data_IF_942306834946
#
_entry.id   IF_942306834946
#
_cell.length_a   1.000
_cell.length_b   1.000
_cell.length_c   1.000
_cell.angle_alpha   90.00
_cell.angle_beta   90.00
_cell.angle_gamma   90.00
#
_symmetry.space_group_name_H-M   'P 1'
#
loop_
_entity.id
_entity.type
_entity.pdbx_description
1 polymer ?
#
# COMPACT_ATOMS: atom_id res chain seq x y z
N UNK A 1 -47.73 12.04 54.83
CA UNK A 1 -46.44 12.36 55.71
C UNK A 1 -45.61 10.86 54.47
N UNK A 2 -46.18 9.88 53.94
CA UNK A 2 -45.42 8.41 53.44
C UNK A 2 -45.71 8.74 51.75
N UNK A 3 -46.05 9.52 50.84
CA UNK A 3 -45.64 10.19 49.67
C UNK A 3 -44.08 10.66 49.66
N UNK A 4 -44.15 11.49 50.55
CA UNK A 4 -42.73 12.33 50.55
C UNK A 4 -41.42 11.11 50.97
N UNK A 5 -41.79 10.88 52.19
CA UNK A 5 -40.36 9.53 52.07
C UNK A 5 -40.26 8.63 51.39
N UNK A 6 -41.25 8.43 50.43
CA UNK A 6 -40.75 7.18 49.16
C UNK A 6 -40.22 7.81 48.22
N UNK A 7 -40.05 9.18 47.77
CA UNK A 7 -39.92 9.57 46.87
C UNK A 7 -38.22 9.89 47.13
N UNK A 8 -38.10 10.00 48.71
CA UNK A 8 -36.24 10.62 49.17
C UNK A 8 -35.81 9.25 49.00
N UNK A 9 -36.02 8.44 49.61
CA UNK A 9 -35.47 6.98 49.69
C UNK A 9 -35.50 6.08 48.21
N UNK A 10 -36.30 6.60 47.30
CA UNK A 10 -35.63 6.52 45.90
C UNK A 10 -34.69 7.02 45.05
N UNK A 11 -34.80 8.40 45.40
CA UNK A 11 -32.97 9.49 45.06
C UNK A 11 -32.00 8.56 45.76
N UNK A 12 -32.40 8.20 47.24
CA UNK A 12 -31.11 7.40 47.64
C UNK A 12 -30.47 6.12 47.13
N UNK A 13 -31.40 5.66 46.81
CA UNK A 13 -31.37 4.11 45.64
C UNK A 13 -30.31 4.51 44.41
N UNK A 14 -31.37 5.64 44.31
CA UNK A 14 -30.85 5.86 42.61
C UNK A 14 -29.46 6.36 42.50
N UNK A 15 -28.79 7.07 43.84
CA UNK A 15 -27.10 8.19 43.78
C UNK A 15 -26.66 6.41 44.31
N UNK A 16 -27.44 5.97 45.02
CA UNK A 16 -26.46 4.33 45.56
C UNK A 16 -26.22 3.70 44.16
N UNK A 17 -27.02 3.60 43.70
CA UNK A 17 -26.50 2.88 42.01
C UNK A 17 -25.87 3.25 41.36
N UNK A 18 -24.96 4.47 41.93
CA UNK A 18 -23.83 4.50 40.75
C UNK A 18 -23.14 3.24 40.15
N UNK A 19 -23.66 3.47 38.55
CA UNK A 19 -22.59 2.13 37.95
C UNK A 19 -21.30 2.13 37.79
N UNK A 20 -20.64 1.18 39.59
CA UNK A 20 -19.33 0.54 39.21
C UNK A 20 -19.40 -0.64 38.77
N UNK A 21 -19.37 -0.21 36.94
CA UNK A 21 -18.71 -1.31 36.03
C UNK A 21 -17.95 -1.97 36.69
N UNK A 22 -18.23 -3.67 37.04
CA UNK A 22 -16.79 -4.15 37.68
C UNK A 22 -15.45 -4.22 36.69
N UNK A 23 -14.58 -3.54 36.91
CA UNK A 23 -13.47 -3.25 36.16
C UNK A 23 -13.00 -4.19 35.54
N UNK A 24 -12.67 -4.37 34.14
CA UNK A 24 -12.44 -5.35 32.82
C UNK A 24 -11.81 -6.42 33.52
N UNK A 25 -11.53 -7.88 32.97
CA UNK A 25 -10.46 -8.41 33.32
C UNK A 25 -9.70 -8.77 32.76
N UNK A 26 -8.16 -8.77 33.73
CA UNK A 26 -7.03 -9.08 32.75
C UNK A 26 -6.89 -9.59 31.94
N UNK A 27 -6.37 -8.83 30.68
CA UNK A 27 -6.15 -9.48 29.66
C UNK A 27 -4.61 -10.18 29.11
N UNK A 28 -3.94 -10.53 28.66
CA UNK A 28 -3.19 -11.20 27.74
C UNK A 28 -2.43 -10.20 26.96
N UNK A 29 -3.40 -9.14 26.59
CA UNK A 29 -3.43 -8.00 25.88
C UNK A 29 -3.52 -6.50 26.35
N UNK A 30 -2.60 -5.39 25.95
CA UNK A 30 -2.91 -4.41 26.26
C UNK A 30 -4.34 -3.29 26.34
N UNK A 31 -4.97 -2.54 26.54
CA UNK A 31 -6.37 -2.29 27.02
C UNK A 31 -6.88 -1.63 25.62
N UNK A 32 -7.82 -2.15 24.57
CA UNK A 32 -7.93 -1.76 23.64
C UNK A 32 -8.10 -0.10 23.41
N UNK A 33 -7.91 0.57 22.75
CA UNK A 33 -8.65 1.82 22.25
C UNK A 33 -9.41 1.87 21.44
N UNK A 34 -10.42 2.36 21.77
CA UNK A 34 -11.72 2.92 20.67
C UNK A 34 -11.27 4.48 20.30
N UNK A 35 -11.39 4.61 18.83
CA UNK A 35 -11.03 6.03 18.33
C UNK A 35 -12.48 6.27 17.56
N UNK A 36 -13.47 7.40 17.98
CA UNK A 36 -14.90 7.65 18.13
C UNK A 36 -14.60 8.88 17.49
N UNK A 37 -15.23 8.84 16.43
CA UNK A 37 -16.25 10.01 15.34
C UNK A 37 -16.98 10.02 15.37
N UNK A 38 -18.44 10.95 15.77
CA UNK A 38 -19.76 11.06 15.41
C UNK A 38 -20.04 9.76 15.97
N UNK A 39 -21.04 9.48 15.65
CA UNK A 39 -21.49 7.65 15.54
C UNK A 39 -20.83 6.73 14.69
N UNK A 40 -19.35 6.66 14.28
CA UNK A 40 -18.51 5.67 14.07
C UNK A 40 -17.36 5.43 14.85
N UNK A 41 -16.50 4.06 14.89
CA UNK A 41 -15.48 4.26 15.31
C UNK A 41 -14.36 3.31 14.99
N UNK A 42 -13.27 2.99 14.87
CA UNK A 42 -12.39 2.10 15.11
C UNK A 42 -11.76 1.73 16.12
N UNK A 43 -11.55 0.12 16.47
CA UNK A 43 -10.22 0.15 17.24
C UNK A 43 -9.12 0.44 16.68
N UNK A 44 -8.27 1.36 17.39
CA UNK A 44 -6.79 1.68 16.72
C UNK A 44 -5.69 0.14 17.44
N UNK A 45 -5.27 -0.44 16.22
CA UNK A 45 -4.03 -1.29 16.54
C UNK A 45 -2.96 -1.28 17.24
N UNK A 46 -2.82 -1.94 18.42
CA UNK A 46 -1.86 -2.26 19.53
C UNK A 46 -0.78 -2.58 18.76
N UNK A 47 0.69 -1.68 18.71
CA UNK A 47 1.89 -2.07 17.97
C UNK A 47 2.68 -2.42 18.51
N UNK A 48 3.45 -1.92 19.19
CA UNK A 48 4.76 -2.13 20.12
C UNK A 48 4.41 -1.82 21.37
N UNK A 49 4.24 -2.61 22.35
CA UNK A 49 4.49 -2.76 23.94
C UNK A 49 4.86 -4.00 24.55
N UNK A 50 5.28 -3.42 26.29
CA UNK A 50 5.44 -4.13 27.04
C UNK A 50 4.38 -4.09 28.41
N UNK A 51 3.83 -5.81 28.30
CA UNK A 51 2.64 -5.75 29.41
C UNK A 51 2.65 -6.93 30.22
N UNK A 52 2.43 -6.40 31.77
CA UNK A 52 2.41 -7.40 32.84
C UNK A 52 0.62 -7.73 32.90
N UNK A 53 0.66 -9.06 33.16
CA UNK A 53 -0.61 -9.29 33.29
C UNK A 53 -0.42 -10.77 34.21
N UNK A 54 -1.47 -10.73 35.28
CA UNK A 54 -1.71 -12.25 36.06
C UNK A 54 -2.05 -13.42 35.24
N UNK A 55 -1.77 -14.47 35.33
CA UNK A 55 -1.73 -15.67 35.10
C UNK A 55 -3.16 -16.16 35.39
N UNK A 56 -3.99 -16.53 34.57
CA UNK A 56 -5.43 -16.78 35.30
C UNK A 56 -5.72 -17.98 36.15
N UNK A 57 -4.30 -18.51 36.23
CA UNK A 57 -4.58 -20.53 36.78
C UNK A 57 -3.79 -20.16 38.53
N UNK A 58 -2.38 -19.62 38.24
CA UNK A 58 -1.59 -19.48 39.70
C UNK A 58 -1.31 -18.29 39.90
N UNK A 59 -2.23 -17.14 39.28
CA UNK A 59 -2.13 -15.43 40.00
C UNK A 59 -0.66 -14.94 39.73
N UNK A 60 0.24 -15.35 39.45
CA UNK A 60 1.96 -14.91 39.02
C UNK A 60 1.50 -14.07 38.28
N UNK A 61 2.40 -12.76 37.92
CA UNK A 61 2.76 -11.89 36.65
C UNK A 61 3.48 -12.42 35.71
N UNK A 62 2.61 -12.66 34.76
CA UNK A 62 3.51 -12.49 33.26
C UNK A 62 3.46 -11.42 32.67
N UNK A 63 4.80 -11.43 31.61
CA UNK A 63 4.78 -10.28 30.52
C UNK A 63 5.02 -10.73 29.42
N UNK A 64 4.24 -9.95 28.50
CA UNK A 64 4.37 -9.55 26.87
C UNK A 64 4.93 -8.28 26.39
N UNK A 65 6.05 -9.24 25.73
CA UNK A 65 6.93 -7.72 24.57
C UNK A 65 6.27 -7.78 23.35
N UNK A 66 6.31 -6.94 22.82
CA UNK A 66 5.97 -6.70 20.91
C UNK A 66 5.96 -5.90 20.66
N UNK A 67 7.39 -5.92 19.68
CA UNK A 67 8.18 -4.68 18.43
C UNK A 67 7.46 -5.13 17.82
N UNK A 68 7.04 -4.51 16.38
CA UNK A 68 6.29 -4.56 15.19
C UNK A 68 7.07 -3.91 14.53
N UNK A 69 7.02 -4.51 13.23
CA UNK A 69 7.65 -3.79 11.83
C UNK A 69 7.49 -2.32 11.80
N UNK A 70 8.05 -1.02 11.05
CA UNK A 70 7.33 0.39 10.90
C UNK A 70 6.20 0.58 10.56
N UNK A 71 5.04 1.22 11.22
CA UNK A 71 3.86 1.12 11.42
C UNK A 71 3.71 1.96 9.58
N UNK A 72 4.50 3.10 8.47
CA UNK A 72 4.44 2.70 7.56
C UNK A 72 4.72 1.93 6.28
N UNK A 73 5.64 0.72 6.99
CA UNK A 73 5.51 -0.14 6.35
C UNK A 73 4.15 -1.10 6.01
N UNK A 74 3.63 -0.78 7.09
CA UNK A 74 2.42 -1.86 7.19
C UNK A 74 0.66 -0.72 7.46
N UNK A 75 0.53 0.34 6.67
CA UNK A 75 -0.13 1.02 6.45
C UNK A 75 -1.68 0.44 6.61
N UNK A 76 -1.60 -0.45 5.88
CA UNK A 76 -2.84 -1.05 5.45
C UNK A 76 -3.60 -2.62 6.44
N UNK A 77 -2.49 -2.66 7.12
CA UNK A 77 -3.32 -3.56 8.54
C UNK A 77 -3.52 -2.44 9.68
N UNK A 78 -3.03 -1.29 9.69
CA UNK A 78 -3.49 0.12 10.72
C UNK A 78 -4.94 0.66 10.07
N UNK A 79 -6.12 0.44 10.92
CA UNK A 79 -7.31 0.81 10.87
C UNK A 79 -7.39 2.25 10.66
N UNK A 80 -8.28 2.51 10.35
CA UNK A 80 -8.59 4.34 9.53
C UNK A 80 -10.50 4.89 10.02
N UNK A 81 -10.29 5.91 10.09
CA UNK A 81 -11.56 6.40 10.31
C UNK A 81 -11.71 7.36 9.03
N UNK A 82 -12.44 7.28 8.47
CA UNK A 82 -12.86 7.97 7.12
C UNK A 82 -14.02 8.89 7.17
N UNK A 83 -13.45 10.76 7.49
CA UNK A 83 -15.24 11.47 7.89
C UNK A 83 -14.46 12.42 7.35
N UNK A 84 -15.47 13.88 7.40
CA UNK A 84 -15.35 15.39 6.79
C UNK A 84 -14.44 16.01 7.66
N UNK A 85 -13.90 16.86 7.66
CA UNK A 85 -12.96 18.13 8.61
C UNK A 85 -13.25 18.43 9.45
N UNK A 86 -13.92 18.42 9.69
CA UNK A 86 -15.16 19.24 10.94
C UNK A 86 -15.08 18.15 11.96
N UNK A 87 -14.59 18.45 13.39
CA UNK A 87 -15.19 18.02 14.84
C UNK A 87 -14.31 17.51 15.35
N UNK A 88 -14.09 16.19 16.28
CA UNK A 88 -13.16 16.27 17.07
C UNK A 88 -13.53 14.39 17.00
N UNK A 89 -12.02 13.77 17.06
CA UNK A 89 -12.05 12.81 17.74
C UNK A 89 -11.50 12.04 19.50
N UNK A 90 -12.72 11.29 19.54
CA UNK A 90 -12.73 10.73 20.92
C UNK A 90 -11.93 9.38 21.37
N UNK A 91 -10.79 9.42 22.02
CA UNK A 91 -10.19 8.63 22.56
C UNK A 91 -10.54 7.92 23.62
N UNK A 92 -11.27 6.28 23.07
CA UNK A 92 -11.57 5.17 24.63
C UNK A 92 -10.87 4.22 24.62
N UNK A 93 -10.38 4.65 26.33
CA UNK A 93 -9.99 3.04 26.49
C UNK A 93 -10.91 2.61 27.24
N UNK A 94 -10.25 1.37 27.44
CA UNK A 94 -11.30 0.09 28.14
C UNK A 94 -10.91 0.88 29.53
N UNK A 95 -10.08 0.29 30.04
CA UNK A 95 -9.04 1.37 31.15
C UNK A 95 -8.91 2.00 30.87
N UNK A 96 -8.62 3.49 31.51
CA UNK A 96 -8.14 4.92 31.16
C UNK A 96 -6.56 4.82 31.62
N UNK A 97 -5.99 5.49 30.73
CA UNK A 97 -4.01 5.33 30.94
C UNK A 97 -4.62 6.63 32.48
N UNK A 98 -2.59 6.04 32.97
CA UNK A 98 -1.93 7.27 33.80
C UNK A 98 -1.34 8.59 33.14
N UNK A 99 -0.94 7.97 31.91
CA UNK A 99 -0.34 8.85 30.54
C UNK A 99 -0.89 8.65 29.59
N UNK A 100 -0.60 9.76 29.06
CA UNK A 100 -1.21 9.44 27.32
C UNK A 100 0.25 10.64 26.81
N UNK A 101 0.23 10.29 25.34
CA UNK A 101 1.35 11.00 24.87
C UNK A 101 0.72 10.78 22.78
N UNK A 102 0.83 11.78 22.62
CA UNK A 102 -0.32 11.91 21.16
C UNK A 102 0.54 12.21 20.12
N UNK A 103 0.82 12.18 19.34
CA UNK A 103 1.90 11.93 17.81
C UNK A 103 0.91 12.64 16.69
N UNK A 104 0.98 13.38 15.98
CA UNK A 104 0.12 13.22 14.88
C UNK A 104 1.38 13.79 13.40
N UNK A 105 1.17 12.58 12.20
CA UNK A 105 2.17 12.71 11.41
C UNK A 105 0.97 13.11 10.22
N UNK A 106 1.59 13.90 9.25
CA UNK A 106 0.70 14.17 7.82
C UNK A 106 1.55 13.71 6.42
N UNK A 107 0.65 13.14 5.91
CA UNK A 107 1.16 12.78 4.53
C UNK A 107 2.00 14.14 3.57
N UNK A 108 1.35 15.33 4.34
CA UNK A 108 1.89 16.57 3.76
C UNK A 108 3.56 16.27 3.40
N UNK A 109 4.25 15.49 4.51
CA UNK A 109 5.49 16.33 4.77
C UNK A 109 6.11 14.21 4.48
N UNK A 110 5.84 13.47 4.15
CA UNK A 110 6.19 12.01 3.99
C UNK A 110 6.05 11.35 5.15
N UNK A 111 4.92 12.02 6.29
CA UNK A 111 5.30 11.07 7.44
C UNK A 111 6.39 11.72 8.43
N UNK A 112 7.01 12.25 7.86
CA UNK A 112 8.31 12.95 8.22
C UNK A 112 8.79 13.85 9.83
N UNK A 113 7.62 14.43 10.20
CA UNK A 113 8.01 15.06 11.36
C UNK A 113 6.48 14.89 11.97
N UNK A 114 6.94 14.65 13.58
CA UNK A 114 5.50 14.02 14.23
C UNK A 114 5.49 15.67 14.75
N UNK A 115 3.70 15.85 14.41
CA UNK A 115 3.10 17.15 15.58
C UNK A 115 2.57 16.64 16.76
N UNK A 116 3.12 16.92 18.18
CA UNK A 116 2.51 16.87 19.15
C UNK A 116 0.92 17.50 18.99
N UNK A 117 0.44 16.49 19.71
CA UNK A 117 -1.49 16.78 19.56
C UNK A 117 -1.89 17.02 21.32
N UNK A 118 -2.42 17.95 21.83
CA UNK A 118 -3.00 18.41 22.73
C UNK A 118 -4.46 17.40 22.91
N UNK A 119 -4.54 16.46 23.47
CA UNK A 119 -6.09 16.15 24.28
C UNK A 119 -6.92 17.17 25.33
N UNK A 120 -8.10 17.45 24.76
CA UNK A 120 -8.77 18.18 25.11
C UNK A 120 -9.94 17.76 26.44
N UNK A 121 -9.77 18.48 27.34
CA UNK A 121 -10.82 17.73 28.41
C UNK A 121 -10.81 16.55 29.03
N UNK A 122 -12.13 16.12 30.01
CA UNK A 122 -11.92 14.96 30.46
C UNK A 122 -12.11 13.66 29.64
N UNK A 123 -12.20 13.75 28.35
CA UNK A 123 -12.30 12.78 27.73
C UNK A 123 -11.48 12.06 26.19
N UNK A 124 -10.14 12.68 26.82
CA UNK A 124 -8.83 12.39 25.79
C UNK A 124 -9.33 13.01 24.38
N UNK A 125 -9.99 13.91 24.19
CA UNK A 125 -10.60 14.39 22.64
C UNK A 125 -9.36 14.80 22.11
N UNK A 126 -9.47 14.99 20.69
CA UNK A 126 -8.28 15.74 19.87
C UNK A 126 -9.32 16.30 18.76
N UNK A 127 -8.42 17.39 18.17
CA UNK A 127 -8.86 17.95 17.17
C UNK A 127 -8.97 17.21 15.85
N UNK A 128 -9.56 16.87 14.98
CA UNK A 128 -9.33 16.59 13.51
C UNK A 128 -8.96 17.38 12.69
N UNK A 129 -8.17 16.79 12.14
CA UNK A 129 -6.83 17.79 11.49
C UNK A 129 -7.94 18.53 10.28
N UNK A 130 -7.44 20.08 10.20
CA UNK A 130 -8.03 20.79 9.59
C UNK A 130 -7.75 20.89 7.93
N UNK A 131 -6.44 20.65 7.86
CA UNK A 131 -5.61 20.80 6.42
C UNK A 131 -6.02 20.10 5.28
N UNK A 132 -6.48 19.44 4.30
CA UNK A 132 -5.98 18.73 3.42
C UNK A 132 -5.34 17.65 3.56
N UNK A 133 -5.29 16.14 3.80
CA UNK A 133 -4.49 15.31 3.31
C UNK A 133 -5.08 14.05 4.79
N UNK A 134 -3.75 12.96 4.43
CA UNK A 134 -4.39 11.45 5.23
C UNK A 134 -3.14 11.63 6.29
N UNK A 135 -3.85 11.15 7.63
CA UNK A 135 -2.75 11.66 8.91
C UNK A 135 -2.76 10.33 9.47
N UNK A 136 -1.62 9.83 10.00
CA UNK A 136 -1.48 8.52 11.00
C UNK A 136 -1.07 9.32 12.33
N UNK A 137 -1.86 8.65 13.16
CA UNK A 137 -1.89 9.25 14.49
C UNK A 137 -1.21 7.79 15.45
N UNK A 138 -0.08 8.60 16.40
CA UNK A 138 0.42 7.27 17.25
C UNK A 138 -0.34 7.64 18.75
N UNK A 139 -0.42 6.84 19.39
CA UNK A 139 -0.90 7.44 20.55
C UNK A 139 0.11 6.23 21.28
N UNK A 140 0.87 7.27 22.72
CA UNK A 140 1.45 5.79 23.82
C UNK A 140 1.16 6.32 24.97
N UNK A 141 0.25 5.14 25.10
CA UNK A 141 -0.66 5.28 26.89
C UNK A 141 0.45 4.14 27.57
N UNK A 142 -0.23 4.81 28.53
CA UNK A 142 1.00 3.77 29.88
C UNK A 142 0.18 3.27 31.14
N UNK A 143 -0.25 2.25 31.77
CA UNK A 143 -0.64 1.98 32.92
C UNK A 143 0.16 2.05 33.99
N UNK A 144 0.65 1.82 34.96
CA UNK A 144 1.06 1.54 36.56
C UNK A 144 0.00 1.09 37.13
N UNK A 145 0.85 -0.17 37.81
CA UNK A 145 0.10 -0.95 39.08
C UNK A 145 -0.64 -0.62 39.94
N UNK A 146 -1.87 -0.91 40.37
CA UNK A 146 -2.48 -0.60 41.07
C UNK A 146 -3.84 -1.18 41.63
N UNK A 147 -4.47 -1.04 42.51
CA UNK A 147 -5.04 -1.92 43.18
C UNK A 147 -6.54 -2.19 42.28
N UNK A 148 -6.60 -1.49 41.87
CA UNK A 148 -7.69 -1.92 40.50
C UNK A 148 -7.47 -2.22 39.19
N UNK A 149 -6.48 -1.86 39.30
CA UNK A 149 -5.27 -2.36 37.49
C UNK A 149 -4.11 -3.65 37.62
N UNK A 150 -5.05 -4.59 37.19
CA UNK A 150 -4.29 -5.69 37.55
C UNK A 150 -3.03 -6.53 36.34
N UNK A 151 -3.64 -5.68 35.19
CA UNK A 151 -3.08 -5.43 33.97
C UNK A 151 -2.37 -4.04 33.45
N UNK A 152 -1.10 -4.00 33.30
CA UNK A 152 -0.37 -2.89 33.53
C UNK A 152 0.81 -2.71 32.71
N UNK A 153 1.23 -1.88 31.96
CA UNK A 153 2.49 -1.36 30.95
C UNK A 153 2.34 -0.07 29.76
N UNK A 154 2.79 -0.37 28.68
CA UNK A 154 2.99 0.54 28.18
C UNK A 154 2.71 0.27 26.72
N UNK A 155 1.85 0.95 25.93
CA UNK A 155 1.24 0.28 24.73
C UNK A 155 1.36 1.84 23.73
N UNK A 156 1.97 1.14 22.64
CA UNK A 156 1.84 2.30 21.12
C UNK A 156 0.75 2.12 20.41
N UNK A 157 -0.29 2.70 19.88
CA UNK A 157 -1.22 2.33 19.28
C UNK A 157 -1.41 3.35 18.49
N UNK A 158 -1.76 2.90 16.62
CA UNK A 158 -1.63 3.54 15.60
C UNK A 158 -3.61 3.49 14.86
N UNK A 159 -3.99 4.55 14.24
CA UNK A 159 -4.61 4.75 13.48
C UNK A 159 -4.74 5.67 12.85
N UNK A 160 -5.16 5.38 11.47
CA UNK A 160 -5.39 6.82 10.12
C UNK A 160 -6.45 7.53 10.30
N UNK A 161 -6.47 8.81 10.00
CA UNK A 161 -7.52 9.76 9.81
C UNK A 161 -7.17 10.00 7.93
N UNK A 162 -8.50 9.37 7.16
CA UNK A 162 -8.19 9.47 5.68
C UNK A 162 -9.60 10.41 4.95
N UNK A 163 -8.87 11.10 4.25
CA UNK A 163 -10.68 12.04 3.54
C UNK A 163 -11.50 11.21 3.25
N UNK A 164 -12.21 12.17 3.13
CA UNK A 164 -13.82 11.25 2.25
C UNK A 164 -14.00 10.67 0.98
N UNK A 165 -13.73 9.46 1.24
CA UNK A 165 -13.85 8.39 -0.13
C UNK A 165 -12.57 7.62 -0.37
N UNK A 166 -11.36 7.99 0.72
CA UNK A 166 -9.89 6.74 0.61
C UNK A 166 -10.23 5.92 1.36
N UNK A 167 -10.39 4.38 0.61
CA UNK A 167 -10.32 3.66 0.74
C UNK A 167 -9.35 2.41 2.29
N UNK A 168 -8.45 3.21 1.87
CA UNK A 168 -7.39 3.18 3.08
C UNK A 168 -6.44 1.50 2.27
N UNK A 169 -6.56 1.23 1.22
CA UNK A 169 -6.16 0.02 1.14
C UNK A 169 -4.72 0.47 0.04
N UNK A 170 -3.98 -0.22 0.51
CA UNK A 170 -2.08 -0.22 -0.33
C UNK A 170 -1.84 -2.05 -0.41
N UNK A 171 -2.45 -2.67 -1.45
CA UNK A 171 -2.25 -4.12 -2.04
C UNK A 171 -0.85 -4.00 -2.31
N UNK A 172 0.21 -4.38 -2.13
CA UNK A 172 1.25 -5.07 -3.04
C UNK A 172 2.43 -4.07 -4.17
N UNK A 173 2.05 -2.72 -3.73
CA UNK A 173 3.10 -1.77 -4.34
C UNK A 173 3.51 -1.05 -2.79
N UNK A 174 4.86 -0.64 -3.03
CA UNK A 174 5.12 0.74 -2.48
C UNK A 174 4.51 1.98 -2.13
N UNK A 175 3.91 2.27 -1.57
CA UNK A 175 3.55 3.22 -1.16
C UNK A 175 4.13 4.45 -1.72
N UNK A 176 3.79 5.75 -2.01
CA UNK A 176 4.42 6.95 -2.84
C UNK A 176 5.40 7.46 -1.45
N UNK A 177 4.87 6.87 0.19
CA UNK A 177 4.67 7.55 1.14
C UNK A 177 6.22 7.16 1.70
N UNK A 178 6.48 5.68 0.74
CA UNK A 178 7.95 4.46 1.17
C UNK A 178 8.90 5.08 0.61
N UNK A 179 8.41 5.56 -0.63
CA UNK A 179 9.57 6.05 -1.45
C UNK A 179 10.52 7.30 -0.73
N UNK A 180 9.56 8.12 -0.23
CA UNK A 180 10.42 8.87 0.39
C UNK A 180 11.44 8.76 1.71
N UNK A 181 11.22 7.14 2.08
CA UNK A 181 11.78 6.91 3.47
C UNK A 181 13.25 5.96 2.54
N UNK A 182 12.67 4.94 1.43
CA UNK A 182 13.74 4.25 0.70
C UNK A 182 14.89 4.70 0.76
N UNK A 183 16.24 3.71 0.50
CA UNK A 183 17.72 4.44 1.32
C UNK A 183 17.96 3.37 -0.37
N UNK A 184 19.02 3.60 -1.18
CA UNK A 184 19.64 3.11 -2.03
C UNK A 184 20.02 1.56 -2.15
N UNK A 185 20.24 1.15 -0.62
CA UNK A 185 20.56 -0.19 -0.67
C UNK A 185 19.05 -0.86 -0.40
N UNK A 186 18.59 -0.40 -0.13
CA UNK A 186 16.66 -1.29 -0.35
C UNK A 186 16.60 -1.64 -0.95
N UNK A 187 16.68 -1.17 -2.17
CA UNK A 187 16.80 -1.10 -3.86
C UNK A 187 17.33 -2.31 -4.22
N UNK A 188 16.75 -3.15 -4.76
CA UNK A 188 17.19 -4.62 -5.56
C UNK A 188 17.69 -3.79 -7.05
N UNK A 189 16.72 -3.16 -7.68
CA UNK A 189 17.09 -2.39 -9.18
C UNK A 189 16.39 -1.10 -9.41
N UNK A 190 16.62 -0.19 -10.19
CA UNK A 190 15.49 0.83 -10.81
C UNK A 190 15.86 0.78 -12.12
N UNK A 191 14.85 1.38 -12.89
CA UNK A 191 14.46 1.26 -14.19
C UNK A 191 14.45 2.24 -14.86
N UNK A 192 14.72 2.98 -15.51
CA UNK A 192 13.84 4.11 -16.11
C UNK A 192 13.80 3.93 -18.09
N UNK A 193 12.47 4.40 -18.25
CA UNK A 193 12.19 4.49 -19.51
C UNK A 193 11.96 5.25 -19.49
N UNK A 194 12.38 5.53 -21.13
CA UNK A 194 11.98 7.02 -22.05
C UNK A 194 11.13 6.68 -23.40
N UNK A 195 10.28 6.80 -23.14
CA UNK A 195 9.15 5.84 -23.91
C UNK A 195 9.49 6.86 -25.65
N UNK A 196 9.62 8.66 -25.52
CA UNK A 196 10.35 9.23 -26.52
C UNK A 196 11.19 8.64 -27.53
N UNK A 197 12.34 8.18 -26.66
CA UNK A 197 13.88 7.85 -27.54
C UNK A 197 14.29 5.88 -27.81
N UNK A 198 12.45 5.26 -27.20
CA UNK A 198 13.17 4.35 -26.93
C UNK A 198 14.02 3.46 -26.38
N UNK A 199 14.30 4.08 -25.28
CA UNK A 199 15.58 3.37 -24.10
C UNK A 199 15.24 3.21 -22.98
N UNK A 200 15.71 2.45 -22.48
CA UNK A 200 16.06 2.17 -21.27
C UNK A 200 17.27 1.88 -20.07
N UNK A 201 17.55 2.53 -19.13
CA UNK A 201 18.23 2.70 -18.29
C UNK A 201 17.79 1.91 -16.85
N UNK A 202 18.95 0.90 -16.84
CA UNK A 202 18.93 -0.29 -15.67
C UNK A 202 20.38 0.53 -14.87
N UNK A 203 19.64 0.90 -13.68
CA UNK A 203 20.58 1.58 -12.69
C UNK A 203 20.74 0.30 -11.18
N UNK A 204 22.13 -0.11 -11.60
CA UNK A 204 22.48 -1.11 -10.62
C UNK A 204 22.99 -0.35 -9.32
N UNK A 205 24.51 0.63 -9.92
CA UNK A 205 24.86 1.21 -9.00
C UNK A 205 24.05 1.69 -7.76
N UNK A 206 24.61 2.24 -6.65
CA UNK A 206 24.38 3.05 -5.12
C UNK A 206 24.00 4.22 -5.87
N UNK A 207 24.75 4.71 -6.17
CA UNK A 207 24.73 6.10 -6.96
C UNK A 207 23.66 6.58 -7.82
N UNK A 208 23.57 5.66 -8.83
CA UNK A 208 22.45 5.62 -9.65
C UNK A 208 20.98 5.78 -9.17
N UNK A 209 20.92 4.89 -8.20
CA UNK A 209 19.50 4.71 -7.19
C UNK A 209 19.29 5.69 -6.51
N UNK A 210 20.40 6.45 -5.97
CA UNK A 210 20.61 7.80 -4.93
C UNK A 210 19.90 8.78 -6.00
N UNK A 211 20.45 9.15 -7.06
CA UNK A 211 20.20 9.84 -7.81
C UNK A 211 18.70 9.96 -8.64
N UNK A 212 18.26 8.61 -8.39
CA UNK A 212 16.61 8.72 -8.60
C UNK A 212 15.62 8.49 -7.67
N UNK A 213 16.17 7.80 -6.28
CA UNK A 213 15.69 8.37 -5.45
C UNK A 213 15.43 9.80 -4.52
N UNK A 214 16.98 10.70 -5.00
CA UNK A 214 16.62 11.93 -4.17
C UNK A 214 15.86 12.76 -5.77
N UNK A 215 15.79 12.84 -6.57
CA UNK A 215 15.00 13.14 -7.53
C UNK A 215 13.41 13.45 -7.45
N UNK A 216 12.99 11.71 -7.02
CA UNK A 216 11.48 11.67 -6.92
C UNK A 216 11.49 12.08 -5.12
N UNK A 217 12.15 11.94 -4.31
CA UNK A 217 12.32 12.52 -2.70
C UNK A 217 11.58 14.30 -3.32
N UNK A 218 12.50 15.02 -4.03
CA UNK A 218 12.38 16.05 -4.27
C UNK A 218 11.05 16.62 -5.28
N UNK A 219 10.89 15.24 -6.12
CA UNK A 219 9.51 16.50 -6.94
C UNK A 219 8.27 15.40 -6.47
N UNK A 220 7.96 14.60 -5.64
CA UNK A 220 6.64 13.80 -5.08
C UNK A 220 6.48 14.53 -3.78
N UNK A 221 6.54 15.24 -3.41
CA UNK A 221 6.09 15.88 -2.30
C UNK A 221 4.68 16.96 -2.25
N UNK A 222 4.10 15.95 -2.72
CA UNK A 222 2.51 17.04 -3.25
C UNK A 222 1.07 16.36 -2.76
N UNK A 223 0.05 17.23 -2.77
CA UNK A 223 -1.24 16.17 -2.41
C UNK A 223 -1.37 15.41 -3.85
N UNK A 224 -1.58 14.48 -3.94
CA UNK A 224 -2.09 13.48 -4.88
C UNK A 224 -3.60 13.78 -5.24
N UNK A 225 -4.14 14.57 -6.07
CA UNK A 225 -5.40 14.62 -6.76
C UNK A 225 -5.57 13.83 -7.32
N UNK A 226 -6.59 12.44 -7.78
CA UNK A 226 -7.01 11.82 -8.70
C UNK A 226 -7.21 12.65 -9.80
N UNK A 227 -6.62 12.67 -11.07
CA UNK A 227 -7.46 13.62 -12.41
C UNK A 227 -7.62 13.01 -13.02
N UNK A 228 -9.02 13.11 -14.36
CA UNK A 228 -8.92 12.25 -15.30
C UNK A 228 -7.73 13.02 -16.59
N UNK A 229 -7.25 11.95 -16.81
CA UNK A 229 -6.32 12.12 -17.88
C UNK A 229 -7.00 11.91 -19.40
N UNK A 230 -6.63 12.24 -20.45
CA UNK A 230 -7.56 12.27 -21.69
C UNK A 230 -6.26 10.74 -22.39
N UNK A 231 -4.97 10.18 -21.73
CA UNK A 231 -4.23 9.56 -22.22
C UNK A 231 -3.27 8.28 -21.01
N UNK A 232 -3.71 7.12 -21.08
CA UNK A 232 -2.62 6.26 -20.37
C UNK A 232 -0.67 6.86 -20.76
N UNK A 233 -0.62 7.06 -21.96
CA UNK A 233 0.74 7.05 -22.09
C UNK A 233 1.46 7.57 -21.84
N UNK A 234 2.34 7.10 -20.85
CA UNK A 234 3.41 8.08 -19.95
C UNK A 234 4.90 7.82 -21.39
N UNK A 235 5.22 9.28 -21.07
CA UNK A 235 6.37 9.84 -21.60
C UNK A 235 7.92 9.06 -20.81
N UNK A 236 7.80 9.18 -19.95
CA UNK A 236 8.97 8.25 -18.74
C UNK A 236 7.99 7.13 -17.87
N UNK A 237 8.75 6.28 -17.75
CA UNK A 237 8.32 5.10 -16.71
C UNK A 237 9.53 4.63 -16.01
N UNK A 238 9.23 4.75 -14.90
CA UNK A 238 10.44 4.63 -13.70
C UNK A 238 9.54 3.00 -12.85
N UNK A 239 10.41 1.95 -12.78
CA UNK A 239 10.34 0.81 -11.83
C UNK A 239 11.24 1.11 -11.26
N UNK A 240 10.60 1.03 -9.60
CA UNK A 240 12.03 0.88 -8.45
C UNK A 240 11.19 -0.85 -7.77
N UNK A 241 12.28 -1.70 -7.41
CA UNK A 241 12.69 -2.92 -7.01
C UNK A 241 13.10 -2.97 -5.56
N UNK A 242 12.13 -3.04 -4.73
CA UNK A 242 12.51 -3.35 -3.66
C UNK A 242 13.51 -4.23 -3.02
N UNK A 243 14.38 -4.43 -1.70
CA UNK A 243 14.88 -5.96 -1.49
C UNK A 243 14.05 -6.89 -0.80
N UNK A 244 12.72 -6.58 -0.29
CA UNK A 244 11.75 -6.88 -0.27
C UNK A 244 10.75 -8.17 -0.42
N UNK A 245 11.30 -7.58 -1.91
CA UNK A 245 10.00 -7.98 -3.27
C UNK A 245 8.99 -6.95 -3.85
N UNK A 246 9.09 -6.26 -2.54
CA UNK A 246 7.71 -4.89 -3.20
C UNK A 246 8.55 -4.39 -4.77
N UNK A 247 7.24 -3.50 -4.86
CA UNK A 247 7.63 -3.26 -6.37
C UNK A 247 7.06 -1.85 -6.56
N UNK A 248 7.00 -0.75 -7.20
CA UNK A 248 6.43 0.34 -8.00
C UNK A 248 6.89 0.71 -9.37
N UNK A 249 5.59 1.37 -9.83
CA UNK A 249 6.19 1.57 -11.48
C UNK A 249 5.16 2.85 -11.03
N UNK A 250 6.03 3.91 -11.75
CA UNK A 250 5.82 5.33 -12.02
C UNK A 250 5.97 5.39 -13.36
N UNK A 251 4.21 6.19 -13.83
CA UNK A 251 4.32 6.45 -14.80
C UNK A 251 4.41 8.16 -15.00
N UNK A 252 4.93 8.99 -15.97
CA UNK A 252 5.30 10.49 -15.51
C UNK A 252 3.95 10.91 -17.49
N UNK A 253 3.56 12.04 -17.21
CA UNK A 253 2.73 11.97 -18.61
C UNK A 253 2.85 13.46 -18.38
N UNK A 254 3.85 14.18 -19.22
CA UNK A 254 3.80 15.71 -19.04
C UNK A 254 2.48 16.24 -19.67
N UNK A 255 1.85 16.94 -19.16
CA UNK A 255 0.70 18.49 -19.65
C UNK A 255 0.69 18.98 -19.60
N UNK A 256 0.04 19.94 -20.53
CA UNK A 256 0.08 21.88 -20.64
C UNK A 256 0.44 22.49 -19.13
N UNK A 257 1.10 22.62 -18.73
CA UNK A 257 1.60 23.59 -17.99
C UNK A 257 1.08 23.01 -16.30
N UNK A 258 0.96 21.33 -16.30
CA UNK A 258 1.18 20.32 -15.30
C UNK A 258 1.74 19.36 -15.48
N UNK A 259 1.49 18.12 -14.94
CA UNK A 259 1.93 17.09 -15.53
C UNK A 259 0.91 15.51 -14.66
N UNK A 260 0.96 14.48 -15.17
CA UNK A 260 0.39 13.61 -14.12
C UNK A 260 1.75 12.34 -13.72
N UNK A 261 0.87 11.80 -12.94
CA UNK A 261 2.02 10.22 -12.43
C UNK A 261 0.43 9.46 -12.35
N UNK A 262 1.02 8.14 -13.37
CA UNK A 262 0.19 7.23 -12.75
C UNK A 262 0.91 6.03 -11.74
N UNK A 263 0.25 5.84 -10.86
CA UNK A 263 0.60 4.82 -10.02
C UNK A 263 -0.63 3.47 -10.09
N UNK A 264 0.25 2.83 -10.21
CA UNK A 264 -0.45 1.20 -10.38
C UNK A 264 -2.31 1.59 -10.93
N UNK A 265 -1.54 2.33 -12.35
CA UNK A 265 -2.48 2.45 -13.65
C UNK A 265 -3.63 3.46 -13.32
N UNK A 266 -3.05 4.77 -12.02
CA UNK A 266 -3.93 5.31 -11.28
C UNK A 266 -3.20 6.51 -11.91
N UNK A 267 -4.01 7.78 -12.26
CA UNK A 267 -3.54 9.27 -12.64
C UNK A 267 -3.93 10.26 -11.84
N UNK A 268 -2.95 10.88 -10.76
CA UNK A 268 -2.66 11.92 -10.28
C UNK A 268 -2.21 13.21 -10.76
N UNK A 269 -2.57 13.93 -10.49
CA UNK A 269 -2.00 15.25 -10.61
C UNK A 269 -0.63 15.88 -10.50
N UNK A 270 0.28 16.01 -10.36
CA UNK A 270 1.36 16.31 -10.07
C UNK A 270 2.13 17.39 -10.73
N UNK A 271 3.35 18.18 -9.87
CA UNK A 271 4.29 19.30 -10.96
C UNK A 271 5.20 18.75 -11.60
N UNK A 272 5.17 19.87 -12.78
CA UNK A 272 5.87 19.11 -13.79
C UNK A 272 7.64 19.02 -13.12
N UNK A 273 8.04 17.85 -13.64
CA UNK A 273 9.23 17.33 -13.42
C UNK A 273 10.30 17.33 -14.47
N UNK A 274 11.37 17.39 -14.31
CA UNK A 274 12.29 18.22 -15.25
C UNK A 274 12.69 16.22 -15.41
N UNK A 275 12.11 15.32 -16.27
CA UNK A 275 12.30 14.21 -16.19
C UNK A 275 14.16 13.69 -17.01
N UNK A 276 13.99 14.70 -18.21
CA UNK A 276 15.46 14.93 -19.13
C UNK A 276 16.58 15.22 -18.36
N UNK A 277 16.55 15.93 -16.99
CA UNK A 277 17.57 16.11 -16.44
C UNK A 277 17.23 14.94 -15.28
N UNK A 278 16.85 14.39 -14.96
CA UNK A 278 17.08 12.77 -14.31
C UNK A 278 17.53 11.82 -15.06
N UNK A 279 17.22 11.61 -16.88
CA UNK A 279 17.67 10.73 -17.72
C UNK A 279 19.28 10.81 -17.73
N UNK A 280 19.46 12.16 -17.99
CA UNK A 280 20.75 12.57 -18.25
C UNK A 280 21.85 12.44 -17.16
N UNK A 281 21.29 12.82 -15.81
CA UNK A 281 22.16 12.63 -14.54
C UNK A 281 22.09 10.99 -14.06
N UNK A 282 21.52 10.11 -14.86
CA UNK A 282 21.71 8.62 -14.63
C UNK A 282 23.36 8.30 -15.14
N UNK A 283 23.97 7.85 -15.24
CA UNK A 283 25.66 7.30 -15.39
C UNK A 283 25.25 5.92 -16.23
N UNK A 284 24.09 4.90 -15.85
CA UNK A 284 24.19 3.80 -16.78
C UNK A 284 23.46 4.17 -18.13
N UNK A 285 24.55 3.17 -18.92
CA UNK A 285 24.28 3.45 -20.28
C UNK A 285 22.94 3.09 -20.96
N UNK A 286 22.12 3.65 -21.46
CA UNK A 286 21.50 3.57 -22.21
C UNK A 286 21.13 2.82 -23.16
N UNK A 287 20.31 1.76 -23.14
CA UNK A 287 20.21 0.62 -24.31
C UNK A 287 19.41 0.83 -24.75
N UNK A 288 18.95 0.78 -26.33
CA UNK A 288 17.83 0.77 -27.07
C UNK A 288 17.24 -0.60 -26.71
N UNK A 289 15.87 -0.16 -26.44
CA UNK A 289 14.61 -1.50 -26.01
C UNK A 289 14.53 -2.65 -27.75
N UNK A 290 14.86 -1.92 -29.06
CA UNK A 290 14.76 -2.33 -29.68
C UNK A 290 16.35 -3.34 -29.85
N UNK A 291 17.40 -3.45 -29.46
CA UNK A 291 18.39 -4.03 -28.98
C UNK A 291 18.52 -4.86 -28.02
N UNK A 292 17.63 -4.86 -27.26
CA UNK A 292 17.15 -5.75 -26.54
C UNK A 292 15.78 -7.11 -26.84
N UNK A 293 15.83 -6.55 -28.01
CA UNK A 293 14.36 -8.03 -28.94
C UNK A 293 15.35 -9.48 -28.93
N UNK A 294 14.58 -10.31 -28.57
CA UNK A 294 15.83 -11.87 -28.14
C UNK A 294 15.88 -11.86 -30.26
N UNK A 295 16.94 -12.39 -30.20
CA UNK A 295 17.91 -12.29 -31.36
C UNK A 295 17.11 -13.54 -32.08
N UNK A 296 16.36 -14.66 -31.41
CA UNK A 296 15.73 -15.68 -32.17
C UNK A 296 13.95 -15.40 -32.55
N UNK A 297 13.95 -14.26 -32.59
CA UNK A 297 12.47 -14.30 -33.17
C UNK A 297 12.02 -15.11 -34.38
N UNK A 298 11.00 -15.93 -34.05
CA UNK A 298 10.26 -16.67 -34.80
C UNK A 298 9.29 -15.70 -36.61
N UNK A 299 9.10 -14.71 -35.78
CA UNK A 299 7.99 -14.23 -36.51
C UNK A 299 7.65 -12.49 -35.25
N UNK A 300 7.20 -11.42 -36.63
CA UNK A 300 6.73 -10.29 -36.07
C UNK A 300 4.98 -9.85 -36.54
N UNK A 301 4.59 -9.30 -35.68
CA UNK A 301 3.61 -9.01 -36.11
C UNK A 301 3.16 -6.92 -35.29
N UNK A 302 2.85 -6.36 -35.88
CA UNK A 302 2.12 -5.17 -35.60
C UNK A 302 0.79 -4.96 -35.02
N UNK A 303 0.08 -6.22 -35.27
CA UNK A 303 -1.34 -6.21 -34.74
C UNK A 303 -1.30 -7.21 -33.73
N UNK A 304 -2.14 -6.71 -32.70
CA UNK A 304 -2.19 -7.91 -31.19
C UNK A 304 -2.68 -9.44 -31.79
N UNK A 305 -1.53 -10.39 -31.78
CA UNK A 305 -1.70 -11.68 -32.33
C UNK A 305 -3.09 -12.22 -31.43
N UNK A 306 -3.40 -11.63 -30.51
CA UNK A 306 -4.70 -11.96 -29.39
C UNK A 306 -5.81 -11.79 -29.86
N UNK A 307 -5.47 -10.90 -31.00
CA UNK A 307 -7.10 -10.53 -31.54
C UNK A 307 -7.96 -11.71 -32.22
N UNK A 308 -7.01 -12.63 -32.82
CA UNK A 308 -7.09 -13.49 -33.21
C UNK A 308 -7.90 -14.82 -32.62
N UNK A 309 -7.46 -14.79 -31.43
CA UNK A 309 -8.23 -15.69 -30.26
C UNK A 309 -9.06 -15.19 -29.50
N UNK A 310 -9.66 -14.33 -29.54
CA UNK A 310 -10.95 -13.71 -28.96
C UNK A 310 -10.71 -13.46 -27.22
N UNK A 311 -12.09 -13.06 -26.52
CA UNK A 311 -11.75 -12.71 -25.57
C UNK A 311 -11.73 -13.77 -24.36
N UNK A 312 -11.20 -15.04 -24.51
CA UNK A 312 -10.76 -15.93 -23.29
C UNK A 312 -9.79 -16.08 -22.68
N UNK A 313 -9.46 -15.32 -21.91
CA UNK A 313 -7.82 -14.62 -21.46
C UNK A 313 -7.90 -14.98 -20.17
N UNK A 314 -7.07 -15.29 -19.75
CA UNK A 314 -6.69 -14.32 -17.61
C UNK A 314 -5.13 -13.53 -17.89
N UNK A 315 -5.22 -12.61 -17.12
CA UNK A 315 -4.08 -11.86 -17.02
C UNK A 315 -3.14 -12.79 -15.48
N UNK A 316 -1.89 -12.16 -15.77
CA UNK A 316 -0.88 -13.15 -14.93
C UNK A 316 0.43 -12.49 -15.04
N UNK A 317 1.01 -13.01 -14.13
CA UNK A 317 2.45 -12.88 -13.86
C UNK A 317 2.90 -14.25 -13.87
N UNK A 318 3.67 -14.56 -14.75
CA UNK A 318 4.67 -16.15 -14.93
C UNK A 318 5.56 -16.10 -13.97
N UNK A 319 5.04 -17.65 -13.98
CA UNK A 319 6.22 -18.28 -12.44
C UNK A 319 6.56 -19.86 -12.58
N UNK A 320 6.43 -20.63 -13.41
CA UNK A 320 6.97 -21.61 -14.07
C UNK A 320 6.17 -21.58 -15.09
N UNK A 321 7.01 -22.20 -16.00
CA UNK A 321 6.38 -22.52 -17.59
C UNK A 321 7.40 -24.45 -18.18
N UNK A 322 6.94 -25.24 -17.90
CA UNK A 322 7.17 -26.02 -18.39
C UNK A 322 6.38 -27.00 -19.11
N UNK A 323 5.50 -28.33 -18.73
CA UNK A 323 4.52 -29.09 -19.81
C UNK A 323 3.22 -28.41 -19.03
N UNK A 324 3.54 -27.40 -18.10
CA UNK A 324 2.12 -26.49 -17.58
C UNK A 324 2.69 -25.20 -17.48
N UNK A 325 1.83 -23.94 -17.36
CA UNK A 325 2.19 -22.99 -17.04
C UNK A 325 1.52 -22.80 -15.04
N UNK A 326 2.52 -22.00 -14.31
CA UNK A 326 2.39 -21.80 -13.01
C UNK A 326 2.17 -19.97 -13.24
N UNK A 327 1.16 -19.53 -12.70
CA UNK A 327 0.20 -17.68 -12.61
C UNK A 327 0.26 -17.22 -11.67
N UNK A 328 0.08 -16.02 -10.95
CA UNK A 328 -0.21 -15.41 -10.36
C UNK A 328 -1.41 -14.71 -11.16
N UNK A 329 -2.49 -15.36 -11.08
CA UNK A 329 -3.83 -14.74 -11.55
C UNK A 329 -3.96 -12.88 -11.23
N UNK A 330 -3.87 -12.44 -12.07
CA UNK A 330 -4.53 -10.63 -12.26
C UNK A 330 -6.03 -10.14 -12.63
N UNK A 331 -6.33 -9.58 -12.16
CA UNK A 331 -7.81 -9.43 -12.03
C UNK A 331 -7.72 -7.79 -12.59
N UNK A 332 -8.06 -7.05 -13.86
CA UNK A 332 -8.90 -6.19 -14.30
C UNK A 332 -9.49 -5.69 -13.16
N UNK A 333 -9.70 -4.32 -12.13
CA UNK A 333 -10.56 -3.97 -11.84
C UNK A 333 -11.11 -2.65 -12.61
N UNK A 334 -12.10 -2.68 -13.02
CA UNK A 334 -13.03 -1.65 -13.44
C UNK A 334 -13.98 -0.88 -13.08
N UNK A 335 -14.29 0.19 -11.85
CA UNK A 335 -14.89 0.62 -10.39
C UNK A 335 -15.14 2.19 -11.53
N UNK A 336 -16.49 2.59 -11.10
CA UNK A 336 -16.48 4.24 -11.07
C UNK A 336 -16.02 4.65 -10.02
N UNK A 337 -15.58 3.72 -9.07
CA UNK A 337 -15.43 4.65 -7.75
C UNK A 337 -13.85 4.35 -6.92
N UNK A 338 -13.30 3.12 -7.29
CA UNK A 338 -11.60 2.99 -7.33
C UNK A 338 -11.04 2.96 -8.80
N UNK A 339 -9.85 3.16 -8.67
CA UNK A 339 -9.07 3.64 -9.94
C UNK A 339 -8.88 1.88 -10.72
N UNK A 340 -8.89 2.02 -11.75
CA UNK A 340 -8.62 0.95 -13.00
C UNK A 340 -7.29 0.05 -12.49
N UNK A 341 -6.94 -0.99 -12.73
CA UNK A 341 -5.54 -1.70 -12.71
C UNK A 341 -5.73 -2.79 -12.40
N UNK A 342 -4.76 -3.56 -12.66
CA UNK A 342 -4.27 -4.70 -12.18
C UNK A 342 -4.25 -5.28 -10.78
N UNK A 343 -4.89 -5.69 -10.02
CA UNK A 343 -4.87 -6.65 -8.57
C UNK A 343 -4.94 -7.89 -8.59
N UNK A 344 -3.62 -8.88 -7.53
CA UNK A 344 -3.75 -9.74 -6.96
C UNK A 344 -4.45 -9.86 -6.59
N UNK A 345 -5.49 -10.93 -6.28
CA UNK A 345 -6.88 -11.22 -5.38
C UNK A 345 -6.31 -12.63 -4.27
N UNK A 346 -6.91 -12.43 -2.97
CA UNK A 346 -6.29 -13.52 -2.43
C UNK A 346 -6.73 -14.89 -2.81
N UNK A 347 -5.82 -16.02 -2.70
CA UNK A 347 -6.07 -17.21 -3.32
C UNK A 347 -5.51 -17.75 -5.06
N UNK A 348 -5.51 -16.35 -5.50
CA UNK A 348 -5.20 -16.12 -6.70
C UNK A 348 -3.53 -16.76 -6.84
N UNK A 349 -2.66 -17.01 -6.63
CA UNK A 349 -0.91 -17.17 -6.60
C UNK A 349 -1.07 -18.60 -6.69
N UNK A 350 -0.21 -19.19 -7.60
CA UNK A 350 0.27 -20.02 -8.16
C UNK A 350 -0.65 -20.91 -8.51
N UNK A 351 -1.76 -20.59 -9.63
CA UNK A 351 -2.95 -21.01 -10.74
C UNK A 351 -1.67 -21.81 -11.46
N UNK A 352 -2.34 -23.01 -12.17
CA UNK A 352 -1.24 -24.05 -13.04
C UNK A 352 -2.58 -24.31 -13.47
N UNK A 353 -2.56 -24.13 -14.85
CA UNK A 353 -2.65 -24.75 -16.32
C UNK A 353 -2.25 -25.20 -17.55
N UNK A 354 -2.69 -26.06 -17.67
CA UNK A 354 -1.77 -27.14 -18.73
C UNK A 354 -1.20 -26.20 -19.87
N UNK A 355 -0.66 -26.56 -20.34
CA UNK A 355 0.02 -25.82 -21.83
C UNK A 355 -0.06 -27.04 -23.13
N UNK A 356 -0.45 -26.26 -24.32
CA UNK A 356 -0.94 -26.95 -25.05
C UNK A 356 -0.12 -27.13 -26.06
N UNK A 357 0.27 -28.45 -26.90
CA UNK A 357 1.30 -28.85 -27.63
C UNK A 357 1.57 -27.69 -28.68
N UNK A 358 0.98 -26.60 -29.02
CA UNK A 358 1.10 -26.13 -30.17
C UNK A 358 0.62 -24.45 -29.56
N UNK A 359 0.91 -24.32 -28.16
CA UNK A 359 0.70 -23.26 -27.58
C UNK A 359 2.27 -21.99 -27.86
N UNK A 360 1.60 -20.87 -28.62
CA UNK A 360 2.19 -19.35 -29.34
C UNK A 360 2.90 -18.61 -28.02
N UNK A 361 4.15 -18.10 -28.12
CA UNK A 361 4.60 -17.48 -27.22
C UNK A 361 4.89 -16.04 -27.47
N UNK A 362 4.48 -15.13 -27.37
CA UNK A 362 4.92 -13.39 -27.75
C UNK A 362 5.20 -12.29 -26.60
N UNK A 363 6.12 -12.02 -27.04
CA UNK A 363 6.48 -10.61 -26.56
C UNK A 363 6.45 -9.45 -27.36
N UNK A 364 6.92 -8.31 -26.27
CA UNK A 364 6.69 -7.08 -27.08
C UNK A 364 8.03 -6.52 -27.19
N UNK A 365 8.52 -6.49 -28.59
CA UNK A 365 10.02 -6.03 -29.15
C UNK A 365 10.76 -5.22 -27.80
N UNK A 366 9.85 -4.01 -27.42
CA UNK A 366 10.24 -2.72 -26.43
C UNK A 366 9.58 -2.69 -25.41
N UNK A 367 8.46 -3.97 -24.83
CA UNK A 367 7.72 -3.69 -24.25
C UNK A 367 6.25 -3.05 -24.99
N UNK A 368 6.46 -2.43 -25.99
CA UNK A 368 5.84 -1.60 -26.51
C UNK A 368 4.93 -2.53 -28.45
N UNK A 369 5.51 -2.05 -28.60
CA UNK A 369 5.77 -3.07 -30.42
C UNK A 369 7.32 -2.94 -31.56
N UNK A 370 6.82 -4.03 -32.26
CA UNK A 370 5.93 -4.76 -32.73
C UNK A 370 5.53 -5.99 -31.95
N UNK A 371 5.09 -7.01 -31.81
CA UNK A 371 4.98 -8.28 -31.55
C UNK A 371 5.90 -8.76 -31.97
N UNK A 372 6.76 -9.99 -30.82
CA UNK A 372 7.48 -10.66 -32.24
C UNK A 372 7.06 -12.31 -30.85
N UNK A 373 7.24 -13.26 -32.28
CA UNK A 373 7.01 -14.59 -31.50
C UNK A 373 8.16 -15.52 -31.42
N UNK A 374 8.29 -15.66 -29.68
CA UNK A 374 9.40 -16.58 -29.33
C UNK A 374 9.05 -18.04 -29.03
N UNK A 375 10.28 -18.67 -28.94
CA UNK A 375 10.08 -20.46 -28.28
C UNK A 375 10.43 -20.07 -26.89
N UNK A 376 9.45 -20.88 -26.06
CA UNK A 376 9.09 -21.49 -24.54
C UNK A 376 10.54 -20.58 -23.89
N UNK A 377 11.28 -21.61 -24.49
CA UNK A 377 13.11 -20.92 -23.20
C UNK A 377 13.22 -19.45 -23.35
N UNK A 378 12.85 -18.91 -24.62
CA UNK A 378 12.98 -17.02 -25.01
C UNK A 378 12.39 -16.55 -23.90
N UNK A 379 11.07 -17.11 -24.05
CA UNK A 379 10.00 -16.43 -23.37
C UNK A 379 10.19 -16.65 -22.08
N UNK A 380 10.69 -17.52 -21.56
CA UNK A 380 11.04 -17.72 -19.78
C UNK A 380 12.39 -16.90 -19.60
N UNK A 381 13.40 -17.24 -20.06
CA UNK A 381 14.71 -16.07 -20.38
C UNK A 381 13.55 -14.64 -20.20
N UNK A 382 12.59 -14.28 -20.89
CA UNK A 382 12.45 -12.92 -20.99
C UNK A 382 11.97 -12.32 -19.93
N UNK A 383 11.22 -13.47 -19.91
CA UNK A 383 10.33 -12.86 -18.08
C UNK A 383 11.41 -13.14 -16.76
N UNK A 384 12.20 -13.62 -16.74
CA UNK A 384 13.31 -13.36 -15.75
C UNK A 384 14.38 -12.67 -15.98
N UNK A 385 14.49 -12.10 -17.11
CA UNK A 385 15.66 -11.09 -17.46
C UNK A 385 15.51 -9.75 -17.23
N UNK A 386 14.63 -9.42 -16.78
CA UNK A 386 13.36 -7.95 -16.47
C UNK A 386 14.20 -8.15 -14.94
N UNK A 387 14.57 -9.16 -14.20
CA UNK A 387 14.15 -8.95 -12.73
C UNK A 387 12.74 -8.36 -12.24
N UNK A 388 11.80 -8.20 -12.43
CA UNK A 388 10.21 -8.05 -12.31
C UNK A 388 9.25 -8.72 -12.80
N UNK A 389 7.89 -8.60 -12.06
CA UNK A 389 6.87 -9.56 -13.07
C UNK A 389 6.54 -8.81 -13.93
N UNK A 390 6.78 -9.21 -15.46
CA UNK A 390 6.11 -8.63 -16.90
C UNK A 390 4.38 -9.52 -16.82
N UNK A 391 3.36 -8.42 -16.97
CA UNK A 391 2.25 -9.09 -17.09
C UNK A 391 1.59 -9.82 -18.79
N UNK A 392 1.27 -11.02 -18.17
CA UNK A 392 1.22 -11.66 -19.91
C UNK A 392 -0.49 -11.81 -20.04
N UNK A 393 -0.94 -12.04 -21.08
CA UNK A 393 -2.23 -12.79 -21.11
C UNK A 393 -2.31 -14.16 -21.42
N UNK A 394 -2.75 -15.21 -20.96
CA UNK A 394 -3.21 -16.11 -21.13
C UNK A 394 -4.07 -17.12 -21.60
N UNK A 395 -4.21 -17.34 -22.94
CA UNK A 395 -5.22 -16.96 -23.51
C UNK A 395 -5.69 -18.88 -23.90
N UNK A 396 -7.02 -19.05 -23.37
CA UNK A 396 -7.26 -20.14 -22.76
C UNK A 396 -8.92 -20.87 -23.95
N UNK A 397 -8.31 -22.75 -24.43
CA UNK A 397 -9.21 -23.32 -25.04
C UNK A 397 -9.18 -24.43 -24.62
N UNK A 398 -10.09 -25.24 -24.33
CA UNK A 398 -10.93 -25.93 -23.52
C UNK A 398 -9.99 -26.61 -22.10
N UNK A 399 -9.98 -25.17 -21.62
CA UNK A 399 -8.80 -25.26 -20.19
C UNK A 399 -7.86 -25.35 -19.98
N UNK A 400 -6.68 -25.50 -21.70
CA UNK A 400 -5.12 -25.41 -21.95
C UNK A 400 -5.21 -24.16 -22.19
N UNK A 401 -3.51 -23.36 -22.02
CA UNK A 401 -3.22 -22.36 -22.50
C UNK A 401 -2.69 -22.43 -23.90
N UNK A 402 -3.11 -21.53 -24.41
CA UNK A 402 -2.68 -21.88 -26.33
C UNK A 402 -1.96 -21.00 -26.52
N UNK A 403 -2.02 -19.80 -25.75
CA UNK A 403 -0.67 -18.61 -26.53
C UNK A 403 -0.95 -18.05 -25.05
N UNK A 404 0.22 -17.71 -24.95
CA UNK A 404 0.98 -16.43 -24.05
C UNK A 404 1.43 -15.51 -24.34
N UNK A 405 0.92 -14.03 -24.58
CA UNK A 405 0.83 -13.04 -25.00
C UNK A 405 1.66 -12.02 -24.28
N UNK A 406 2.67 -11.17 -24.16
CA UNK A 406 2.57 -9.92 -23.26
C UNK A 406 1.37 -8.88 -23.61
N UNK A 407 1.24 -8.19 -22.19
CA UNK A 407 0.30 -7.49 -22.34
C UNK A 407 1.20 -6.09 -22.30
N UNK A 408 0.39 -5.44 -23.12
CA UNK A 408 1.32 -3.55 -23.43
C UNK A 408 0.14 -3.22 -22.47
N UNK A 409 1.24 -2.42 -21.53
CA UNK A 409 0.83 -1.80 -20.52
C UNK A 409 0.84 -0.02 -20.86
N UNK A 410 0.11 0.43 -21.93
CA UNK A 410 0.64 2.26 -21.79
C UNK A 410 1.12 3.02 -20.95
#
# INVERSE_FOLDING_TARGET
MKKRMLSMLLLILLVLSGCKSDPPAPTDQPWALEVEYGDSGVTAAAWDYTWNYPDGETGQTQKAEVEEADPLALLSAIPFVNRSKTGKLNLRFAVEPDSLEIACYTNADGYGEAVSVEASGSKNTIPVPTEDGSYLFQITASWNQGEDVTAWGDCTYYFRYLPEGDTGEQTGEISLYRILKLTPDELFGVEVFHNGLSQQKTCRTTDDKAVVLDFLKNNLATDFVQVKTPSLEAEFVLRLAVTDGSQLTLGYIPLDGTACLLLGGVPYEAGVMDMEQLWSAIQADPVSLAEQAPEDTLETSEEDPGAALGDNFVHGYLRALDDAVTLDQMKWIDDSEDPNGYRLEAGELGKEYPLADDCTFWILQDHRSPYCRVAQETLWDWAQTTGWDVLFRFYLENGEVVAIIEQFRP
#
